data_IF_794421147591
#
_entry.id   IF_794421147591
#
_cell.length_a   1.000
_cell.length_b   1.000
_cell.length_c   1.000
_cell.angle_alpha   90.00
_cell.angle_beta   90.00
_cell.angle_gamma   90.00
#
_symmetry.space_group_name_H-M   'P 1'
#
loop_
_entity.id
_entity.type
_entity.pdbx_description
1 polymer ?
#
# COMPACT_ATOMS: atom_id res chain seq x y z
N UNK A 1 30.90 -6.80 -10.37
CA UNK A 1 29.85 -6.58 -12.08
C UNK A 1 28.80 -6.92 -11.47
N UNK A 2 27.51 -6.78 -11.44
CA UNK A 2 26.42 -7.01 -10.50
C UNK A 2 25.66 -7.46 -11.79
N UNK A 3 24.86 -8.78 -11.05
CA UNK A 3 23.90 -9.26 -11.81
C UNK A 3 22.75 -8.81 -12.47
N UNK A 4 22.51 -7.18 -12.26
CA UNK A 4 21.42 -6.11 -12.37
C UNK A 4 21.15 -6.06 -13.62
N UNK A 5 22.06 -5.82 -14.54
CA UNK A 5 22.20 -5.87 -15.93
C UNK A 5 21.72 -6.41 -16.74
N UNK A 6 20.82 -7.32 -16.74
CA UNK A 6 20.24 -8.43 -17.25
C UNK A 6 18.86 -8.37 -16.95
N UNK A 7 17.87 -8.02 -16.79
CA UNK A 7 16.90 -7.96 -16.37
C UNK A 7 15.90 -7.52 -17.46
N UNK A 8 15.52 -7.73 -18.62
CA UNK A 8 14.56 -7.06 -19.16
C UNK A 8 13.48 -5.93 -18.80
N UNK A 9 13.60 -4.85 -19.21
CA UNK A 9 12.83 -3.54 -19.03
C UNK A 9 11.73 -3.30 -18.66
N UNK A 10 10.98 -4.75 -19.70
CA UNK A 10 9.58 -4.79 -19.55
C UNK A 10 9.76 -5.55 -18.02
N UNK A 11 10.32 -6.85 -17.47
CA UNK A 11 10.05 -7.36 -16.39
C UNK A 11 10.20 -6.50 -15.26
N UNK A 12 11.52 -5.47 -15.38
CA UNK A 12 11.72 -4.71 -14.23
C UNK A 12 10.98 -3.78 -14.05
N UNK A 13 10.20 -3.09 -15.79
CA UNK A 13 8.34 -2.12 -15.65
C UNK A 13 7.02 -2.91 -14.82
N UNK A 14 7.23 -3.93 -14.97
CA UNK A 14 6.03 -4.87 -14.63
C UNK A 14 6.46 -5.26 -13.09
N UNK A 15 7.67 -5.04 -12.55
CA UNK A 15 8.06 -5.01 -10.63
C UNK A 15 7.53 -3.94 -10.05
N UNK A 16 8.16 -2.72 -10.95
CA UNK A 16 7.41 -1.36 -10.56
C UNK A 16 6.35 -1.16 -10.58
N UNK A 17 5.51 -1.57 -11.68
CA UNK A 17 3.89 -0.99 -11.49
C UNK A 17 3.51 -1.46 -10.11
N UNK A 18 3.59 -3.01 -9.47
CA UNK A 18 3.08 -3.65 -8.74
C UNK A 18 3.57 -2.73 -7.26
N UNK A 19 4.35 -2.13 -7.36
CA UNK A 19 4.84 -0.87 -6.14
C UNK A 19 4.06 -0.01 -5.64
N UNK A 20 3.26 0.39 -7.20
CA UNK A 20 2.63 1.77 -7.15
C UNK A 20 1.08 1.58 -6.27
N UNK A 21 1.05 2.41 -5.68
CA UNK A 21 -0.35 2.48 -4.82
C UNK A 21 -1.37 1.92 -5.17
N UNK A 22 -2.19 0.64 -4.76
CA UNK A 22 -3.75 -0.08 -5.30
C UNK A 22 -4.45 1.15 -6.54
N UNK A 23 -4.55 2.13 -5.87
CA UNK A 23 -5.22 3.56 -6.60
C UNK A 23 -4.78 3.81 -8.24
N UNK A 24 -3.28 3.81 -7.75
CA UNK A 24 -2.43 4.20 -9.35
C UNK A 24 -2.76 2.72 -10.02
N UNK A 25 -2.36 2.16 -10.00
CA UNK A 25 -3.01 0.58 -10.53
C UNK A 25 -3.86 0.61 -11.00
N UNK A 26 -4.79 0.59 -9.88
CA UNK A 26 -6.65 0.55 -10.85
C UNK A 26 -6.78 1.62 -11.70
N UNK A 27 -5.96 3.20 -11.67
CA UNK A 27 -6.37 4.03 -12.78
C UNK A 27 -5.81 3.73 -13.82
N UNK A 28 -4.51 3.23 -14.09
CA UNK A 28 -3.24 2.21 -15.03
C UNK A 28 -4.48 1.59 -16.02
N UNK A 29 -5.05 0.83 -15.38
CA UNK A 29 -5.49 -0.49 -15.99
C UNK A 29 -6.50 -0.18 -16.68
N UNK A 30 -7.79 1.19 -15.92
CA UNK A 30 -9.15 1.17 -16.24
C UNK A 30 -9.23 2.04 -17.16
N UNK A 31 -8.59 3.39 -17.13
CA UNK A 31 -8.62 4.53 -17.80
C UNK A 31 -8.73 3.97 -19.40
N UNK A 32 -7.35 3.04 -19.90
CA UNK A 32 -7.26 2.79 -21.05
C UNK A 32 -8.25 1.88 -21.52
N UNK A 33 -8.97 0.82 -21.04
CA UNK A 33 -10.26 0.14 -21.06
C UNK A 33 -11.68 1.44 -21.20
N UNK A 34 -11.46 2.36 -20.53
CA UNK A 34 -12.66 3.49 -20.49
C UNK A 34 -12.53 4.27 -22.48
N UNK A 35 -11.35 4.59 -22.55
CA UNK A 35 -10.90 5.35 -23.67
C UNK A 35 -11.18 4.38 -25.32
N UNK A 36 -11.00 3.07 -24.68
CA UNK A 36 -11.05 1.83 -25.83
C UNK A 36 -12.66 1.99 -25.85
N UNK A 37 -13.94 1.92 -24.86
CA UNK A 37 -14.89 2.32 -25.08
C UNK A 37 -15.14 3.58 -25.99
N UNK A 38 -14.60 4.67 -25.48
CA UNK A 38 -14.87 6.02 -26.05
C UNK A 38 -15.03 5.77 -27.51
N UNK A 39 -14.02 5.21 -28.12
CA UNK A 39 -13.16 5.12 -29.39
C UNK A 39 -14.21 4.25 -30.15
N UNK A 40 -14.50 3.27 -29.59
CA UNK A 40 -15.61 2.27 -30.12
C UNK A 40 -17.14 2.61 -30.78
N UNK A 41 -17.25 3.70 -29.49
CA UNK A 41 -18.40 4.18 -29.60
C UNK A 41 -18.54 5.37 -30.90
N UNK A 42 -17.63 6.23 -30.67
CA UNK A 42 -17.57 7.10 -31.71
C UNK A 42 -17.12 6.74 -33.04
N UNK A 43 -16.40 6.05 -33.09
CA UNK A 43 -16.01 4.80 -34.47
C UNK A 43 -17.36 3.74 -34.77
N UNK A 44 -18.58 4.13 -34.27
CA UNK A 44 -19.76 3.20 -34.71
C UNK A 44 -20.63 3.78 -35.90
N UNK A 45 -20.42 2.83 -36.84
CA UNK A 45 -21.29 3.29 -37.88
C UNK A 45 -23.03 3.72 -37.72
N UNK A 46 -23.33 3.34 -36.83
CA UNK A 46 -25.25 3.53 -35.80
C UNK A 46 -24.93 3.42 -34.39
N UNK A 47 -25.72 4.67 -34.19
CA UNK A 47 -26.00 4.50 -32.91
C UNK A 47 -27.63 3.69 -32.43
N UNK A 48 -28.39 4.20 -33.23
CA UNK A 48 -29.54 3.63 -33.34
C UNK A 48 -29.78 2.45 -34.94
N UNK A 49 -31.03 1.46 -34.62
CA UNK A 49 -31.17 0.85 -36.24
C UNK A 49 -32.30 -0.01 -36.01
N UNK A 50 -33.40 -0.06 -37.19
CA UNK A 50 -34.10 -0.52 -37.39
C UNK A 50 -34.13 -1.07 -38.84
N UNK A 51 -35.04 -2.60 -39.03
CA UNK A 51 -34.93 -2.24 -40.20
C UNK A 51 -34.96 -1.58 -41.72
N UNK A 52 -35.10 -0.12 -41.69
CA UNK A 52 -35.73 0.14 -42.79
C UNK A 52 -34.46 1.46 -42.77
N UNK A 53 -34.05 1.84 -41.38
CA UNK A 53 -33.27 2.85 -41.05
C UNK A 53 -31.87 2.91 -39.99
N UNK A 54 -31.07 3.68 -40.32
CA UNK A 54 -29.72 3.74 -39.11
C UNK A 54 -29.49 5.03 -39.12
N UNK A 55 -29.51 4.98 -37.65
CA UNK A 55 -28.69 6.95 -37.01
C UNK A 55 -27.79 6.91 -36.63
N UNK A 56 -26.82 6.92 -37.19
CA UNK A 56 -25.04 7.00 -36.18
C UNK A 56 -24.51 8.54 -36.07
N UNK A 57 -23.84 8.68 -35.57
CA UNK A 57 -23.03 9.94 -35.27
C UNK A 57 -22.08 10.26 -36.92
N UNK A 58 -21.75 9.71 -37.32
CA UNK A 58 -21.19 10.25 -38.49
C UNK A 58 -22.28 10.13 -39.57
N UNK A 59 -23.14 9.19 -39.83
CA UNK A 59 -23.88 8.59 -40.52
C UNK A 59 -25.52 8.79 -40.25
N UNK A 60 -26.59 9.40 -41.51
CA UNK A 60 -27.97 10.10 -40.56
C UNK A 60 -28.44 9.32 -41.76
N UNK A 61 -29.29 7.86 -41.57
CA UNK A 61 -30.32 8.02 -42.91
C UNK A 61 -32.08 8.04 -42.20
N UNK A 62 -32.66 8.61 -43.25
CA UNK A 62 -33.59 8.24 -42.42
C UNK A 62 -35.06 8.20 -44.07
N UNK A 63 -35.95 7.18 -43.49
CA UNK A 63 -37.38 6.79 -44.67
C UNK A 63 -38.03 7.49 -44.51
N UNK A 64 -38.29 8.72 -45.40
CA UNK A 64 -39.17 9.39 -46.28
C UNK A 64 -39.43 9.32 -47.89
N UNK A 65 -40.33 8.15 -47.71
CA UNK A 65 -40.73 7.34 -49.29
C UNK A 65 -39.52 6.61 -50.02
N UNK A 66 -38.24 7.40 -49.83
CA UNK A 66 -36.87 6.93 -50.19
C UNK A 66 -36.23 6.63 -49.29
N UNK A 67 -35.62 5.71 -49.33
CA UNK A 67 -34.02 5.50 -48.38
C UNK A 67 -32.70 6.68 -48.76
N UNK A 68 -33.06 7.42 -47.86
CA UNK A 68 -32.07 8.62 -47.67
C UNK A 68 -31.18 8.49 -47.06
N UNK A 69 -29.69 8.14 -47.03
CA UNK A 69 -28.54 8.32 -46.28
C UNK A 69 -28.18 9.35 -46.62
N UNK A 70 -27.62 10.23 -45.60
CA UNK A 70 -26.74 12.01 -46.06
C UNK A 70 -25.33 11.80 -45.49
N UNK A 71 -24.41 11.62 -45.79
CA UNK A 71 -22.94 12.40 -45.72
C UNK A 71 -23.39 14.08 -45.75
N UNK A 72 -24.45 14.34 -46.76
CA UNK A 72 -25.18 16.00 -46.93
C UNK A 72 -26.13 15.94 -47.59
N UNK A 73 -27.09 16.13 -46.42
CA UNK A 73 -28.42 17.04 -47.07
C UNK A 73 -28.21 17.98 -47.18
N UNK A 74 -29.28 19.31 -48.30
CA UNK A 74 -29.48 20.05 -48.72
C UNK A 74 -29.17 21.62 -47.05
N UNK A 75 -29.65 20.45 -46.21
CA UNK A 75 -30.53 21.29 -45.10
C UNK A 75 -29.08 20.70 -44.03
N UNK A 76 -28.08 20.07 -44.11
CA UNK A 76 -26.96 19.32 -43.07
C UNK A 76 -27.98 18.61 -42.35
N UNK A 77 -26.97 18.08 -41.47
CA UNK A 77 -27.85 17.19 -40.15
C UNK A 77 -27.90 17.62 -39.51
N UNK A 78 -28.99 16.86 -38.61
CA UNK A 78 -30.14 18.51 -37.47
C UNK A 78 -28.90 18.40 -36.41
N UNK A 79 -29.27 20.26 -35.83
CA UNK A 79 -28.56 20.56 -34.60
C UNK A 79 -27.99 19.87 -33.13
N UNK A 80 -29.15 18.97 -33.08
CA UNK A 80 -28.94 17.85 -32.36
C UNK A 80 -27.99 16.73 -32.03
N UNK A 81 -28.02 16.24 -33.60
CA UNK A 81 -26.71 15.38 -33.58
C UNK A 81 -25.61 15.93 -33.39
N UNK A 82 -25.88 17.09 -34.29
CA UNK A 82 -24.10 17.59 -34.04
C UNK A 82 -23.59 18.08 -32.68
N UNK A 83 -24.39 18.22 -31.66
CA UNK A 83 -24.76 18.67 -30.30
C UNK A 83 -24.19 18.18 -29.85
N UNK A 84 -24.54 16.37 -29.73
CA UNK A 84 -24.38 15.18 -29.08
C UNK A 84 -22.79 14.81 -29.88
N UNK A 85 -22.51 14.52 -30.73
CA UNK A 85 -21.13 14.96 -31.15
C UNK A 85 -20.09 15.57 -30.81
N UNK A 86 -20.39 17.05 -30.47
CA UNK A 86 -19.48 18.19 -29.71
C UNK A 86 -19.13 17.43 -28.44
N UNK A 87 -20.35 17.26 -27.79
CA UNK A 87 -19.69 16.67 -26.17
C UNK A 87 -19.67 15.28 -26.44
N UNK A 88 -19.78 14.53 -27.03
CA UNK A 88 -19.41 13.31 -27.22
C UNK A 88 -17.22 13.20 -27.40
N UNK A 89 -16.86 14.04 -28.28
CA UNK A 89 -15.48 14.71 -28.79
C UNK A 89 -14.82 15.64 -27.65
N UNK A 90 -15.61 16.44 -26.70
CA UNK A 90 -15.55 16.43 -25.52
C UNK A 90 -14.69 15.88 -24.15
N UNK A 91 -15.95 14.86 -24.30
CA UNK A 91 -15.53 13.50 -23.32
C UNK A 91 -14.50 12.59 -23.70
N UNK A 92 -13.72 12.34 -25.03
CA UNK A 92 -12.79 12.11 -25.84
C UNK A 92 -11.75 13.14 -25.38
N UNK A 93 -11.54 14.30 -25.52
CA UNK A 93 -10.38 14.79 -24.75
C UNK A 93 -10.24 14.72 -23.22
N UNK A 94 -11.10 14.87 -22.81
CA UNK A 94 -11.60 14.95 -21.44
C UNK A 94 -10.71 13.55 -20.78
N UNK A 95 -11.00 12.32 -21.76
CA UNK A 95 -10.56 10.81 -21.58
C UNK A 95 -9.27 10.36 -21.76
N UNK A 96 -8.71 11.61 -22.82
CA UNK A 96 -7.18 11.49 -23.27
C UNK A 96 -6.52 12.38 -22.27
N UNK A 97 -6.72 13.39 -21.87
CA UNK A 97 -6.20 13.93 -20.31
C UNK A 97 -5.65 12.91 -18.90
N UNK A 98 -7.44 12.74 -18.97
CA UNK A 98 -6.96 10.91 -17.85
C UNK A 98 -5.75 10.48 -18.35
N UNK A 99 -5.87 9.91 -19.12
CA UNK A 99 -4.61 8.89 -19.92
C UNK A 99 -2.96 9.78 -19.31
N UNK A 100 -3.01 10.73 -20.25
CA UNK A 100 -2.03 11.42 -20.09
C UNK A 100 -1.32 11.29 -19.07
N UNK A 101 -2.03 11.98 -17.92
CA UNK A 101 -2.23 12.46 -16.06
C UNK A 101 -2.21 10.75 -15.62
N UNK A 102 -2.80 9.34 -16.05
CA UNK A 102 -1.88 8.74 -15.59
C UNK A 102 -0.74 7.83 -16.11
N UNK A 103 -0.51 8.60 -17.39
CA UNK A 103 0.96 7.80 -17.59
C UNK A 103 2.08 8.85 -16.91
N UNK A 104 1.93 9.54 -16.56
CA UNK A 104 2.38 10.61 -15.76
C UNK A 104 3.09 10.44 -14.51
N UNK A 105 1.77 9.92 -13.76
CA UNK A 105 2.12 9.01 -12.46
C UNK A 105 2.98 7.72 -12.83
N UNK A 106 3.44 7.09 -13.81
CA UNK A 106 4.01 6.02 -13.85
C UNK A 106 5.28 6.50 -13.79
N UNK A 107 5.47 7.86 -14.36
CA UNK A 107 6.75 8.09 -14.60
C UNK A 107 7.62 8.72 -13.69
N UNK A 108 6.74 9.36 -12.75
CA UNK A 108 7.19 10.53 -11.54
C UNK A 108 6.94 9.86 -10.11
N UNK A 109 7.80 10.08 -10.03
CA UNK A 109 7.88 9.47 -8.16
C UNK A 109 7.49 10.13 -7.28
N UNK A 110 6.90 11.48 -7.18
CA UNK A 110 6.89 12.54 -6.47
C UNK A 110 5.26 12.22 -5.53
N UNK A 111 5.39 12.10 -4.34
CA UNK A 111 4.31 11.92 -3.79
C UNK A 111 3.96 13.39 -3.60
N UNK A 112 4.14 14.51 -3.68
CA UNK A 112 3.13 15.52 -3.81
C UNK A 112 2.43 15.87 -4.65
N UNK A 113 3.42 15.47 -5.50
CA UNK A 113 3.00 15.40 -7.02
C UNK A 113 1.56 14.85 -7.66
N UNK A 114 1.74 13.35 -6.93
CA UNK A 114 0.76 12.35 -6.73
C UNK A 114 -0.67 13.02 -6.66
N UNK A 115 -0.42 13.23 -5.41
CA UNK A 115 -1.98 13.90 -4.97
C UNK A 115 -2.45 15.29 -5.58
N UNK A 116 -1.42 16.02 -6.32
CA UNK A 116 -2.18 16.87 -6.96
C UNK A 116 -2.49 16.09 -9.08
N UNK A 117 -1.65 15.09 -9.38
CA UNK A 117 -2.43 14.41 -10.07
C UNK A 117 -3.53 13.69 -10.21
N UNK A 118 -3.71 12.85 -9.43
CA UNK A 118 -5.02 12.32 -8.88
C UNK A 118 -6.14 13.15 -8.79
N UNK A 119 -5.96 14.72 -8.22
CA UNK A 119 -7.46 15.52 -8.30
C UNK A 119 -7.07 15.88 -9.68
N UNK A 120 -6.43 16.37 -10.81
CA UNK A 120 -6.57 16.24 -11.71
C UNK A 120 -7.25 15.04 -13.35
N UNK A 121 -6.48 14.01 -12.58
CA UNK A 121 -7.53 12.53 -13.12
C UNK A 121 -8.81 12.61 -12.36
N UNK A 122 -9.32 12.91 -11.34
CA UNK A 122 -10.50 13.04 -11.04
C UNK A 122 -11.07 13.84 -11.80
N UNK A 123 -10.77 15.24 -11.89
CA UNK A 123 -11.98 16.66 -12.60
C UNK A 123 -11.78 16.15 -14.09
N UNK A 124 -10.88 15.76 -14.51
CA UNK A 124 -10.60 15.23 -16.04
C UNK A 124 -11.50 14.26 -16.57
N UNK A 125 -12.01 12.89 -15.61
CA UNK A 125 -12.80 12.02 -15.27
C UNK A 125 -14.25 12.54 -15.34
N UNK A 126 -14.60 13.30 -14.22
CA UNK A 126 -15.83 13.65 -13.96
C UNK A 126 -16.43 14.65 -15.58
N UNK A 127 -15.71 15.62 -16.21
CA UNK A 127 -15.62 16.30 -17.14
C UNK A 127 -16.26 15.42 -18.27
N UNK A 128 -15.03 13.84 -18.16
CA UNK A 128 -15.94 13.05 -18.91
C UNK A 128 -17.13 12.42 -19.14
N UNK A 129 -17.31 11.81 -17.94
CA UNK A 129 -18.72 11.73 -17.29
C UNK A 129 -19.75 12.93 -17.57
N UNK A 130 -18.99 13.38 -17.54
CA UNK A 130 -20.72 14.70 -17.94
C UNK A 130 -20.63 15.33 -19.48
N UNK A 131 -19.72 15.20 -20.08
CA UNK A 131 -19.80 15.65 -21.27
C UNK A 131 -20.51 14.22 -22.03
N UNK A 132 -20.37 12.82 -21.84
CA UNK A 132 -20.90 11.90 -22.23
C UNK A 132 -22.12 11.30 -21.64
N UNK A 133 -22.81 12.11 -20.37
CA UNK A 133 -24.38 11.78 -20.13
C UNK A 133 -25.16 12.81 -20.80
N UNK A 134 -24.19 14.53 -21.42
CA UNK A 134 -25.40 15.52 -21.85
C UNK A 134 -25.55 14.86 -23.50
N UNK A 135 -24.22 13.71 -24.46
CA UNK A 135 -24.43 13.11 -25.08
C UNK A 135 -24.93 12.18 -25.10
N UNK A 136 -25.36 11.12 -24.84
CA UNK A 136 -25.92 10.37 -24.65
C UNK A 136 -27.77 10.63 -24.24
N UNK A 137 -27.78 11.64 -22.99
CA UNK A 137 -28.87 12.10 -22.71
C UNK A 137 -30.02 13.17 -24.08
N UNK A 138 -29.06 13.65 -25.07
CA UNK A 138 -29.21 14.41 -26.30
C UNK A 138 -29.94 13.10 -26.79
N UNK A 139 -29.11 12.02 -27.61
CA UNK A 139 -29.19 11.21 -28.27
C UNK A 139 -30.32 10.50 -27.99
N UNK A 140 -30.45 10.25 -26.45
CA UNK A 140 -31.83 9.32 -26.29
C UNK A 140 -33.46 10.09 -26.42
N UNK A 141 -33.38 11.51 -25.79
CA UNK A 141 -34.29 12.44 -26.07
C UNK A 141 -34.69 12.16 -27.24
N UNK A 142 -33.83 12.62 -28.40
CA UNK A 142 -34.60 13.10 -29.96
C UNK A 142 -34.43 11.85 -30.36
N UNK A 143 -33.71 10.83 -30.73
CA UNK A 143 -33.57 9.49 -31.57
C UNK A 143 -35.02 9.37 -31.90
N UNK A 144 -36.03 9.04 -30.64
CA UNK A 144 -37.75 8.65 -30.88
C UNK A 144 -38.55 9.31 -31.72
N UNK A 145 -38.21 10.39 -31.72
CA UNK A 145 -38.96 11.53 -32.06
C UNK A 145 -39.01 11.59 -33.58
N UNK A 146 -37.64 11.52 -34.10
CA UNK A 146 -37.15 10.84 -35.46
C UNK A 146 -37.53 9.99 -36.30
N UNK A 147 -37.60 8.58 -35.36
CA UNK A 147 -38.16 7.63 -36.16
C UNK A 147 -39.38 6.93 -35.84
N UNK A 148 -40.31 7.22 -36.90
CA UNK A 148 -41.47 7.25 -36.68
C UNK A 148 -41.99 5.65 -37.51
N UNK A 149 -41.18 4.90 -37.48
CA UNK A 149 -41.20 3.25 -37.61
C UNK A 149 -41.41 2.25 -36.71
N UNK A 150 -42.06 1.43 -36.91
CA UNK A 150 -42.27 0.09 -35.56
C UNK A 150 -40.96 -0.60 -35.43
N UNK A 151 -40.39 -0.89 -34.17
CA UNK A 151 -39.57 -1.69 -34.25
C UNK A 151 -37.91 -0.77 -34.10
N UNK A 152 -37.61 0.36 -33.77
CA UNK A 152 -36.08 0.51 -33.34
C UNK A 152 -35.91 0.49 -32.51
N UNK A 153 -34.79 0.28 -32.12
CA UNK A 153 -33.66 -0.78 -30.80
C UNK A 153 -32.59 0.60 -31.32
N UNK A 154 -32.17 0.69 -29.52
CA UNK A 154 -30.37 0.98 -30.01
C UNK A 154 -29.24 0.17 -30.33
N UNK A 155 -28.29 0.73 -30.92
CA UNK A 155 -27.01 0.15 -31.51
C UNK A 155 -26.08 -0.40 -30.33
N UNK A 156 -25.28 -1.29 -30.95
CA UNK A 156 -23.93 -1.47 -29.98
C UNK A 156 -23.31 -0.25 -29.52
N UNK A 157 -23.23 0.76 -30.82
CA UNK A 157 -22.15 1.77 -30.64
C UNK A 157 -22.42 2.23 -29.20
N UNK A 158 -24.35 2.65 -29.16
CA UNK A 158 -24.95 3.85 -28.39
C UNK A 158 -24.57 2.59 -26.35
N UNK A 159 -24.61 1.78 -26.96
CA UNK A 159 -24.17 0.85 -25.38
C UNK A 159 -22.68 0.75 -24.99
N UNK A 160 -22.30 0.79 -25.82
CA UNK A 160 -20.67 0.96 -26.04
C UNK A 160 -19.99 2.08 -25.16
N UNK A 161 -20.89 3.27 -25.79
CA UNK A 161 -20.61 4.63 -25.00
C UNK A 161 -21.26 4.69 -23.91
N UNK A 162 -22.50 4.31 -23.66
CA UNK A 162 -22.78 4.05 -22.23
C UNK A 162 -22.11 3.34 -21.24
N UNK A 163 -21.69 2.16 -21.40
CA UNK A 163 -20.32 1.60 -20.88
C UNK A 163 -19.06 1.93 -20.65
N UNK A 164 -18.26 3.29 -21.54
CA UNK A 164 -17.74 4.01 -21.41
C UNK A 164 -18.13 5.51 -20.06
N UNK A 165 -19.09 5.85 -20.27
CA UNK A 165 -19.26 6.72 -19.01
C UNK A 165 -19.80 5.95 -17.82
N UNK A 166 -20.02 4.73 -17.93
CA UNK A 166 -20.17 3.85 -16.44
C UNK A 166 -18.70 3.64 -16.02
N UNK A 167 -17.25 3.23 -16.77
CA UNK A 167 -16.48 3.12 -16.99
C UNK A 167 -15.71 4.63 -15.89
N UNK A 168 -16.12 5.67 -16.45
CA UNK A 168 -15.28 6.43 -16.21
C UNK A 168 -16.17 7.14 -15.00
N UNK A 169 -17.32 6.86 -14.31
CA UNK A 169 -17.51 7.18 -13.00
C UNK A 169 -17.62 6.38 -12.11
N UNK A 170 -17.34 4.91 -12.34
CA UNK A 170 -16.61 4.11 -11.56
C UNK A 170 -15.23 4.70 -11.32
N UNK A 171 -14.45 5.07 -12.13
CA UNK A 171 -13.34 5.69 -11.33
C UNK A 171 -13.15 6.78 -10.51
N UNK A 172 -14.46 8.11 -10.95
CA UNK A 172 -14.82 9.04 -10.06
C UNK A 172 -15.17 8.38 -8.68
N UNK A 173 -15.85 7.50 -8.67
CA UNK A 173 -16.47 6.77 -7.50
C UNK A 173 -15.07 6.18 -6.72
N UNK A 174 -14.08 5.78 -7.42
CA UNK A 174 -13.04 5.30 -6.53
C UNK A 174 -11.83 6.23 -5.97
N UNK A 175 -12.25 6.75 -7.18
CA UNK A 175 -10.91 8.17 -6.51
C UNK A 175 -11.60 9.32 -5.43
N UNK A 176 -12.57 9.09 -5.24
CA UNK A 176 -13.25 10.04 -3.74
C UNK A 176 -13.04 8.89 -2.79
N UNK A 177 -13.54 7.65 -2.92
CA UNK A 177 -13.06 7.31 -1.88
C UNK A 177 -11.58 7.13 -1.17
N UNK A 178 -10.72 6.98 -2.34
CA UNK A 178 -9.27 7.07 -2.01
C UNK A 178 -9.64 8.67 -1.60
N UNK A 179 -9.21 9.73 -1.70
CA UNK A 179 -9.51 10.51 -1.22
C UNK A 179 -9.97 10.93 0.54
N UNK A 180 -11.02 10.57 0.28
CA UNK A 180 -11.69 10.06 2.45
C UNK A 180 -11.13 9.25 2.77
N UNK A 181 -10.39 8.34 1.95
CA UNK A 181 -9.58 7.37 3.23
C UNK A 181 -8.34 8.22 3.43
N UNK A 182 -7.13 8.50 2.57
CA UNK A 182 -6.24 9.26 2.41
C UNK A 182 -6.61 10.96 3.94
N UNK A 183 -7.58 11.44 3.65
CA UNK A 183 -8.43 12.33 4.77
C UNK A 183 -8.33 11.79 6.24
N UNK A 184 -8.96 10.67 5.92
CA UNK A 184 -9.21 10.01 7.36
C UNK A 184 -7.57 9.96 7.62
N UNK A 185 -7.02 8.85 6.87
CA UNK A 185 -5.21 8.54 7.70
C UNK A 185 -4.68 9.65 7.84
N UNK A 186 -4.37 10.81 7.44
CA UNK A 186 -4.17 12.30 8.03
C UNK A 186 -4.11 12.62 9.13
N UNK A 187 -5.69 12.56 9.12
CA UNK A 187 -5.89 13.08 10.99
C UNK A 187 -5.62 12.16 12.19
N UNK A 188 -6.38 10.71 11.70
CA UNK A 188 -5.71 9.86 12.67
C UNK A 188 -4.35 9.99 13.05
N UNK A 189 -3.53 9.91 11.77
CA UNK A 189 -1.73 10.42 12.23
C UNK A 189 -1.76 11.76 12.91
N UNK A 190 -2.33 12.72 13.06
CA UNK A 190 -2.40 14.11 13.97
C UNK A 190 -2.54 13.83 14.56
N UNK A 191 -3.78 13.37 14.85
CA UNK A 191 -4.46 12.94 15.87
C UNK A 191 -3.92 12.08 17.39
N UNK A 192 -2.79 11.21 16.62
CA UNK A 192 -2.13 10.12 17.40
C UNK A 192 -3.32 8.84 18.34
N UNK A 193 -4.14 8.67 17.31
CA UNK A 193 -5.21 7.67 17.62
C UNK A 193 -4.65 6.31 18.11
N UNK A 194 -5.73 5.64 18.59
CA UNK A 194 -4.85 4.41 19.63
C UNK A 194 -5.52 3.11 18.07
N UNK A 195 -4.62 2.12 18.17
CA UNK A 195 -4.88 0.86 17.33
C UNK A 195 -6.36 0.35 17.24
N UNK A 196 -7.25 0.27 15.89
CA UNK A 196 -8.33 0.10 16.03
C UNK A 196 -8.89 -1.36 16.85
N UNK A 197 -7.45 -2.74 16.94
CA UNK A 197 -7.66 -3.45 17.52
C UNK A 197 -7.51 -3.62 19.60
N UNK A 198 -7.65 -2.13 19.81
CA UNK A 198 -7.78 -2.52 21.34
C UNK A 198 -9.04 -2.36 21.86
N UNK A 199 -9.09 -2.90 22.51
CA UNK A 199 -10.32 -3.15 23.77
C UNK A 199 -10.50 -2.40 24.77
N UNK A 200 -9.11 -1.96 25.69
CA UNK A 200 -9.24 -0.80 27.12
C UNK A 200 -9.52 0.76 26.48
N UNK A 201 -8.06 0.73 25.46
CA UNK A 201 -7.74 2.08 25.18
C UNK A 201 -8.39 2.12 23.75
N UNK A 202 -9.55 2.01 23.76
CA UNK A 202 -10.51 2.30 22.18
C UNK A 202 -10.25 3.99 21.56
N UNK A 203 -10.41 3.98 20.34
CA UNK A 203 -10.57 4.76 19.72
C UNK A 203 -11.90 6.18 20.02
N UNK A 204 -12.56 6.08 21.06
CA UNK A 204 -13.07 7.13 21.80
C UNK A 204 -12.42 8.04 22.04
N UNK A 205 -11.35 8.04 21.72
CA UNK A 205 -10.42 9.50 22.38
C UNK A 205 -8.88 9.12 21.62
N UNK A 206 -8.38 10.29 21.41
CA UNK A 206 -6.90 10.19 21.16
C UNK A 206 -5.69 9.69 22.49
N UNK A 207 -5.15 9.33 21.87
CA UNK A 207 -3.76 8.42 23.07
C UNK A 207 -3.70 9.81 23.83
N UNK A 208 -3.46 10.92 24.11
CA UNK A 208 -2.97 11.97 24.60
C UNK A 208 -4.23 12.00 26.00
N UNK A 209 -5.58 12.19 25.23
CA UNK A 209 -7.14 11.95 26.34
C UNK A 209 -7.02 11.32 26.50
N UNK A 210 -6.42 9.81 26.22
CA UNK A 210 -6.47 8.64 27.07
C UNK A 210 -5.37 8.81 28.51
N UNK A 211 -3.95 9.31 27.84
CA UNK A 211 -2.89 9.66 29.00
C UNK A 211 -3.01 10.53 30.17
N UNK A 212 -3.78 11.71 29.17
CA UNK A 212 -4.42 12.33 30.74
C UNK A 212 -5.10 12.48 31.66
N UNK A 213 -5.67 11.71 31.82
CA UNK A 213 -6.70 11.27 32.63
C UNK A 213 -6.05 9.88 33.14
N UNK A 214 -5.05 9.63 33.07
CA UNK A 214 -4.05 8.51 33.39
C UNK A 214 -3.16 8.53 34.83
N UNK A 215 -3.64 8.22 36.06
CA UNK A 215 -2.65 8.44 36.93
C UNK A 215 -1.50 8.25 36.68
N UNK A 216 -0.24 8.73 37.26
CA UNK A 216 1.24 8.65 36.53
C UNK A 216 1.85 7.73 37.46
N UNK A 217 1.23 7.32 38.86
CA UNK A 217 1.68 6.03 39.78
C UNK A 217 1.13 4.75 39.30
N UNK A 218 0.19 4.57 38.08
CA UNK A 218 -0.68 3.23 37.93
C UNK A 218 0.53 2.51 36.87
N UNK A 219 0.51 1.70 37.11
CA UNK A 219 1.61 0.48 35.43
C UNK A 219 0.00 0.51 34.55
N UNK A 220 -0.04 1.22 33.62
CA UNK A 220 -1.48 1.25 32.46
C UNK A 220 -0.98 0.64 31.09
N UNK A 221 -0.89 -0.91 31.65
CA UNK A 221 -0.63 -1.85 30.15
C UNK A 221 -1.62 -2.67 30.23
N UNK A 222 -2.55 -3.25 29.66
CA UNK A 222 -2.99 -4.17 29.19
C UNK A 222 -2.56 -5.50 28.32
N UNK A 223 -3.05 -6.43 28.93
CA UNK A 223 -1.92 -7.61 28.20
C UNK A 223 -3.27 -8.54 28.17
N UNK A 224 -4.18 -8.69 26.78
CA UNK A 224 -5.24 -9.44 26.70
C UNK A 224 -4.65 -10.43 25.70
N UNK A 225 -5.78 -12.03 26.23
CA UNK A 225 -5.95 -12.91 25.53
C UNK A 225 -6.50 -12.02 23.62
N UNK A 226 -5.59 -12.54 22.47
CA UNK A 226 -6.20 -12.10 21.64
C UNK A 226 -7.29 -12.68 20.85
N UNK A 227 -7.72 -11.79 20.10
CA UNK A 227 -9.25 -12.58 19.77
C UNK A 227 -8.86 -13.83 18.61
N UNK A 228 -10.07 -14.48 18.44
CA UNK A 228 -9.81 -15.88 17.56
C UNK A 228 -9.30 -15.02 16.22
N UNK A 229 -9.41 -13.88 15.48
CA UNK A 229 -9.28 -13.78 14.25
C UNK A 229 -7.72 -13.63 13.82
N UNK A 230 -7.09 -12.58 15.34
CA UNK A 230 -5.88 -12.23 15.32
C UNK A 230 -5.33 -13.28 15.76
N UNK A 231 -5.32 -14.32 16.54
CA UNK A 231 -4.74 -15.54 16.62
C UNK A 231 -4.13 -16.37 15.70
N UNK A 232 -5.51 -16.52 14.78
CA UNK A 232 -6.01 -16.99 13.68
C UNK A 232 -5.26 -16.52 12.18
N UNK A 233 -4.90 -15.12 12.15
CA UNK A 233 -4.01 -14.27 11.42
C UNK A 233 -2.40 -14.41 11.59
N UNK A 234 -2.19 -14.65 13.15
CA UNK A 234 -0.52 -15.04 13.65
C UNK A 234 -0.40 -16.13 13.25
N UNK A 235 -1.03 -16.84 13.42
CA UNK A 235 -0.74 -18.85 13.47
C UNK A 235 -1.29 -18.81 11.82
N UNK A 236 -1.31 -18.16 11.12
CA UNK A 236 -1.12 -17.86 9.60
C UNK A 236 -0.02 -17.55 8.93
N UNK A 237 0.32 -16.39 9.72
CA UNK A 237 1.71 -15.84 9.69
C UNK A 237 2.82 -17.17 10.10
N UNK A 238 2.46 -17.30 11.47
CA UNK A 238 4.29 -18.31 11.65
C UNK A 238 4.00 -19.18 10.17
N UNK A 239 2.72 -20.20 10.10
CA UNK A 239 3.23 -21.29 9.13
C UNK A 239 3.47 -20.98 7.61
N UNK A 240 3.46 -20.06 7.28
CA UNK A 240 3.38 -19.67 6.15
C UNK A 240 5.35 -19.10 5.59
N UNK A 241 5.83 -18.52 7.07
CA UNK A 241 6.99 -18.31 7.01
C UNK A 241 8.07 -18.64 7.57
N UNK A 242 7.49 -19.70 8.64
CA UNK A 242 8.26 -20.58 9.28
C UNK A 242 9.16 -21.69 8.57
N UNK A 243 10.57 -21.99 8.59
CA UNK A 243 11.43 -22.57 8.13
C UNK A 243 11.92 -23.87 8.55
N UNK A 244 11.38 -25.49 8.64
CA UNK A 244 11.12 -26.25 9.25
C UNK A 244 12.85 -26.74 9.09
N UNK A 245 13.49 -26.81 7.62
CA UNK A 245 14.74 -27.46 7.65
C UNK A 245 16.00 -26.14 8.54
N UNK A 246 15.60 -24.79 8.73
CA UNK A 246 16.64 -24.54 9.33
C UNK A 246 16.42 -24.08 11.34
N UNK A 247 14.77 -24.96 11.63
CA UNK A 247 14.92 -24.98 13.12
C UNK A 247 15.93 -25.68 13.91
N UNK A 248 16.63 -24.60 14.75
CA UNK A 248 17.37 -25.51 15.78
C UNK A 248 19.37 -24.94 15.13
N UNK A 249 18.96 -25.24 13.93
CA UNK A 249 20.42 -24.31 12.93
C UNK A 249 20.89 -23.44 13.11
N UNK A 250 22.39 -23.08 12.97
CA UNK A 250 23.17 -22.09 13.23
C UNK A 250 23.50 -21.66 14.18
N UNK A 251 24.67 -20.65 14.24
CA UNK A 251 25.38 -19.92 15.13
C UNK A 251 24.65 -19.84 16.73
N UNK A 252 23.56 -19.63 16.42
CA UNK A 252 22.39 -18.54 17.57
C UNK A 252 21.66 -19.49 17.99
N UNK A 253 21.50 -20.92 17.58
CA UNK A 253 20.34 -21.79 17.51
C UNK A 253 20.82 -22.41 19.30
N UNK A 254 20.30 -22.00 20.25
CA UNK A 254 20.40 -23.01 21.74
C UNK A 254 19.53 -24.04 21.97
N UNK A 255 19.19 -24.44 20.94
CA UNK A 255 18.29 -25.66 20.98
C UNK A 255 18.21 -26.54 19.86
N UNK A 256 18.30 -28.05 19.42
CA UNK A 256 17.85 -29.07 18.27
C UNK A 256 17.11 -29.91 18.50
N UNK A 257 16.87 -30.43 17.30
CA UNK A 257 16.10 -31.72 17.64
C UNK A 257 14.72 -31.34 17.16
N UNK A 258 14.19 -30.41 16.51
CA UNK A 258 12.45 -29.95 16.37
C UNK A 258 12.63 -29.53 15.21
N UNK A 259 11.33 -29.71 14.29
CA UNK A 259 11.06 -29.29 13.23
C UNK A 259 9.94 -28.12 13.25
N UNK A 260 9.14 -28.66 14.32
CA UNK A 260 7.79 -27.26 13.93
C UNK A 260 7.27 -26.23 15.17
N UNK A 261 6.83 -25.74 14.65
CA UNK A 261 6.29 -24.59 15.82
C UNK A 261 4.90 -24.74 16.32
N UNK A 262 4.49 -24.91 17.69
CA UNK A 262 3.24 -24.76 17.75
C UNK A 262 2.35 -23.92 18.41
N UNK A 263 2.03 -22.97 18.20
CA UNK A 263 1.21 -22.04 18.81
C UNK A 263 0.25 -22.30 20.19
N UNK A 264 0.23 -21.88 21.01
CA UNK A 264 -0.45 -22.49 22.11
C UNK A 264 -1.26 -21.24 23.02
N UNK A 265 -0.83 -19.82 22.92
CA UNK A 265 -1.74 -18.62 23.13
C UNK A 265 -1.13 -17.29 22.46
N UNK A 266 -1.57 -16.56 22.24
CA UNK A 266 -1.04 -15.01 21.33
C UNK A 266 -2.07 -14.14 22.64
N UNK A 267 -1.15 -13.67 22.73
CA UNK A 267 -1.59 -12.43 24.25
C UNK A 267 -1.41 -10.78 22.60
N UNK A 268 -2.51 -10.03 23.59
CA UNK A 268 -2.15 -8.60 22.10
C UNK A 268 -1.91 -7.89 23.80
N UNK A 269 -0.19 -6.89 23.28
CA UNK A 269 -0.32 -5.58 24.28
C UNK A 269 -1.02 -4.49 24.07
N UNK A 270 -1.32 -3.56 24.71
CA UNK A 270 -2.10 -2.38 24.69
C UNK A 270 -1.05 -1.35 26.15
N UNK A 271 -0.42 -0.53 25.09
CA UNK A 271 0.65 0.37 25.97
C UNK A 271 0.80 1.69 25.45
N UNK A 272 -0.64 2.47 26.26
CA UNK A 272 -0.50 3.70 25.28
C UNK A 272 0.01 4.86 25.29
N UNK A 273 1.23 4.66 26.45
CA UNK A 273 2.54 5.23 26.39
C UNK A 273 3.64 5.15 25.64
N UNK A 274 3.89 3.87 25.49
CA UNK A 274 4.71 3.07 24.61
C UNK A 274 4.28 3.65 23.00
N UNK A 275 2.70 2.75 22.48
CA UNK A 275 2.42 3.74 21.90
C UNK A 275 2.32 5.12 21.30
N UNK A 276 2.19 5.95 22.17
CA UNK A 276 2.41 7.20 21.59
C UNK A 276 3.93 7.62 21.06
N UNK A 277 5.13 7.35 21.71
CA UNK A 277 6.27 7.33 21.27
C UNK A 277 6.78 6.84 19.89
N UNK A 278 5.89 5.99 19.72
CA UNK A 278 6.05 4.91 18.55
C UNK A 278 5.76 6.04 17.56
N UNK A 279 4.22 6.48 17.66
CA UNK A 279 3.41 6.84 16.68
C UNK A 279 3.60 8.13 16.43
N UNK A 280 4.57 9.01 17.45
CA UNK A 280 5.49 10.00 17.15
C UNK A 280 6.43 9.96 16.46
N UNK A 281 7.14 9.12 16.11
CA UNK A 281 8.72 8.86 15.75
C UNK A 281 7.93 8.04 14.25
N UNK A 282 6.89 7.55 13.91
CA UNK A 282 6.13 7.24 12.87
C UNK A 282 5.38 8.26 12.13
N UNK A 283 4.70 9.62 12.91
CA UNK A 283 4.49 11.18 12.34
C UNK A 283 5.28 11.49 11.72
N UNK A 284 7.01 11.93 12.16
CA UNK A 284 8.35 12.56 11.81
C UNK A 284 8.32 11.26 10.64
N UNK A 285 8.78 10.32 10.75
CA UNK A 285 9.12 9.31 9.20
C UNK A 285 7.91 10.21 8.05
N UNK A 286 6.63 10.00 8.55
CA UNK A 286 5.94 10.75 7.08
C UNK A 286 5.77 11.76 6.71
N UNK A 287 6.39 12.27 7.92
CA UNK A 287 6.98 14.03 7.53
C UNK A 287 7.68 14.01 7.08
N UNK A 288 8.91 12.95 6.85
CA UNK A 288 10.41 13.33 6.12
C UNK A 288 10.05 12.80 4.99
N UNK A 289 8.71 12.03 4.49
CA UNK A 289 8.75 11.52 2.91
C UNK A 289 8.25 13.00 2.02
N UNK A 290 6.91 13.64 2.95
CA UNK A 290 6.67 15.03 2.58
C UNK A 290 8.04 15.87 2.26
N UNK A 291 9.21 15.84 2.85
CA UNK A 291 10.01 16.89 2.61
C UNK A 291 10.55 16.64 1.37
N UNK A 292 11.31 15.67 1.50
CA UNK A 292 12.22 14.64 0.46
C UNK A 292 11.55 14.09 -0.57
N UNK A 293 10.48 14.57 -1.25
CA UNK A 293 9.74 13.91 -2.08
C UNK A 293 9.76 12.50 -2.91
N UNK A 294 10.18 11.80 -2.32
CA UNK A 294 11.03 10.13 -2.56
C UNK A 294 10.29 9.49 -1.33
N UNK A 295 9.73 8.50 -2.13
CA UNK A 295 9.47 7.34 -1.04
C UNK A 295 10.81 6.66 -0.32
N UNK A 296 10.90 6.10 0.78
CA UNK A 296 11.68 5.35 0.94
C UNK A 296 12.41 4.24 -0.20
N UNK A 297 13.25 3.45 -0.49
CA UNK A 297 13.30 2.69 -1.04
C UNK A 297 13.31 1.01 -0.11
N UNK A 298 12.00 0.52 -0.91
CA UNK A 298 11.27 -0.71 -0.45
C UNK A 298 12.59 -1.56 -0.56
N UNK A 299 13.15 -2.24 0.44
CA UNK A 299 13.87 -3.71 -0.09
C UNK A 299 13.10 -4.81 -1.00
N UNK A 300 12.16 -4.99 -1.52
CA UNK A 300 11.04 -5.34 -2.48
C UNK A 300 12.00 -4.76 -3.75
N UNK A 301 13.06 -3.05 -3.71
CA UNK A 301 13.64 -3.66 -4.68
C UNK A 301 15.27 -3.83 -4.94
N UNK A 302 15.90 -4.33 -3.96
CA UNK A 302 16.84 -5.10 -3.42
C UNK A 302 16.92 -6.45 -4.24
N UNK A 303 17.92 -7.13 -4.43
CA UNK A 303 17.93 -8.45 -4.60
C UNK A 303 17.54 -9.90 -3.65
N UNK A 304 17.45 -9.11 -2.92
CA UNK A 304 16.78 -9.78 -1.79
C UNK A 304 15.23 -10.27 -1.69
N UNK A 305 14.45 -9.19 -2.44
CA UNK A 305 12.96 -9.50 -2.64
C UNK A 305 11.69 -9.33 -1.46
N UNK A 306 11.08 -9.10 -1.30
CA UNK A 306 9.97 -8.26 -0.51
C UNK A 306 10.13 -9.10 0.98
N UNK A 307 9.49 -8.30 2.27
CA UNK A 307 9.70 -9.13 3.42
C UNK A 307 8.49 -9.66 3.66
N UNK A 308 8.77 -10.95 3.81
CA UNK A 308 7.95 -12.04 4.05
C UNK A 308 7.00 -12.18 4.97
N UNK A 309 7.13 -11.24 6.12
CA UNK A 309 5.77 -10.78 6.88
C UNK A 309 4.82 -9.95 6.25
N UNK A 310 5.48 -8.82 5.61
CA UNK A 310 4.60 -8.32 4.79
C UNK A 310 3.78 -8.84 3.82
N UNK A 311 4.61 -10.04 2.71
CA UNK A 311 3.50 -10.74 1.77
C UNK A 311 2.56 -11.68 2.58
N UNK A 312 3.03 -12.29 3.79
CA UNK A 312 1.84 -13.00 4.42
C UNK A 312 0.78 -12.95 5.39
N UNK A 313 1.34 -11.51 5.53
CA UNK A 313 0.13 -10.97 6.95
C UNK A 313 -0.92 -10.92 6.18
N UNK A 314 -2.49 -11.12 7.31
CA UNK A 314 -3.19 -10.97 7.15
C UNK A 314 -3.88 -9.06 6.97
N UNK A 315 -3.95 -8.79 6.05
CA UNK A 315 -4.35 -6.95 6.09
C UNK A 315 -5.79 -6.77 5.80
N UNK A 316 -6.34 -7.74 6.30
CA UNK A 316 -7.85 -7.57 7.10
C UNK A 316 -7.80 -7.38 8.59
N UNK A 317 -6.70 -7.89 9.48
CA UNK A 317 -6.74 -7.72 10.53
C UNK A 317 -5.61 -6.80 11.16
N UNK A 318 -4.35 -7.08 10.36
CA UNK A 318 -3.72 -5.71 10.51
C UNK A 318 -3.15 -4.45 9.81
N UNK A 319 -4.33 -3.70 9.52
CA UNK A 319 -4.78 -2.65 9.01
C UNK A 319 -3.86 -1.25 8.81
N UNK A 320 -3.41 -1.34 10.53
CA UNK A 320 -2.72 0.04 10.56
C UNK A 320 -1.10 -0.15 10.66
N UNK A 321 -0.85 0.11 9.25
CA UNK A 321 0.81 0.26 9.28
C UNK A 321 0.93 0.85 7.77
N UNK A 322 1.79 1.68 7.37
CA UNK A 322 2.34 2.32 6.54
C UNK A 322 3.52 1.95 5.74
N UNK A 323 3.34 1.49 4.83
CA UNK A 323 4.44 0.71 3.89
C UNK A 323 5.19 1.57 3.23
N UNK A 324 4.47 3.15 2.91
CA UNK A 324 5.59 4.27 2.89
C UNK A 324 6.99 4.34 3.45
N UNK A 325 6.46 4.27 4.64
CA UNK A 325 8.00 4.49 5.64
C UNK A 325 8.60 2.93 6.31
N UNK A 326 8.15 1.91 5.27
CA UNK A 326 8.70 0.50 5.45
C UNK A 326 8.14 0.20 7.29
N UNK A 327 6.80 0.74 7.13
CA UNK A 327 6.49 -0.26 8.62
C UNK A 327 6.15 -1.30 8.34
N UNK A 328 6.44 -2.51 9.47
CA UNK A 328 6.65 -3.98 9.05
C UNK A 328 5.70 -4.55 10.22
N UNK A 329 5.91 -5.74 10.48
CA UNK A 329 5.58 -6.66 11.37
C UNK A 329 6.49 -7.32 11.49
N UNK A 330 7.46 -7.43 12.73
CA UNK A 330 8.85 -8.81 12.84
C UNK A 330 8.57 -9.25 13.68
N UNK A 331 9.21 -10.46 13.91
CA UNK A 331 9.09 -11.32 15.29
C UNK A 331 10.34 -10.71 15.64
N UNK A 332 10.45 -11.40 16.87
CA UNK A 332 11.53 -10.59 17.90
C UNK A 332 11.82 -11.97 19.09
N UNK A 333 12.78 -12.72 19.10
CA UNK A 333 12.80 -13.29 20.17
C UNK A 333 13.66 -13.47 21.15
N UNK A 334 13.14 -13.34 22.48
CA UNK A 334 14.01 -13.22 23.83
C UNK A 334 13.87 -14.40 24.62
N UNK A 335 14.05 -14.39 25.82
CA UNK A 335 13.99 -15.15 26.66
C UNK A 335 13.03 -14.52 27.66
N UNK A 336 11.80 -15.82 28.08
CA UNK A 336 10.75 -15.82 29.00
C UNK A 336 10.74 -14.59 30.31
N UNK A 337 12.09 -14.55 30.94
CA UNK A 337 12.07 -13.49 31.80
C UNK A 337 11.84 -11.85 31.18
N UNK A 338 12.40 -11.82 30.44
CA UNK A 338 12.63 -10.51 29.68
C UNK A 338 10.91 -9.86 29.23
N UNK A 339 10.14 -10.78 28.40
CA UNK A 339 9.33 -10.49 27.48
C UNK A 339 8.09 -9.54 28.86
N UNK A 340 7.52 -9.71 29.59
CA UNK A 340 7.32 -8.74 30.58
C UNK A 340 7.86 -7.08 31.25
N UNK A 341 9.03 -7.33 31.17
CA UNK A 341 9.94 -6.35 30.71
C UNK A 341 9.82 -5.79 29.13
N UNK A 342 9.65 -6.04 28.30
CA UNK A 342 9.69 -5.64 27.17
C UNK A 342 8.11 -5.05 26.42
N UNK A 343 7.10 -5.90 27.14
CA UNK A 343 6.20 -5.57 27.28
C UNK A 343 5.68 -4.00 27.83
N UNK A 344 6.02 -4.07 29.19
CA UNK A 344 5.78 -2.52 29.82
C UNK A 344 6.73 -1.63 29.27
N UNK A 345 8.38 -1.55 29.19
CA UNK A 345 9.50 -0.65 28.82
C UNK A 345 9.49 -0.39 27.30
N UNK A 346 9.04 -1.36 26.66
CA UNK A 346 9.35 -1.58 24.96
C UNK A 346 10.60 -2.20 24.87
N UNK A 347 11.08 -2.54 23.64
CA UNK A 347 12.59 -3.00 23.14
C UNK A 347 13.64 -1.71 23.39
N UNK A 348 14.57 -1.92 24.37
CA UNK A 348 15.36 -0.74 24.13
C UNK A 348 16.98 -1.25 24.10
N UNK A 349 17.63 -0.81 23.14
CA UNK A 349 18.85 -1.41 22.56
C UNK A 349 20.11 -0.99 23.36
N UNK A 350 19.76 -0.46 24.62
CA UNK A 350 20.70 0.17 25.06
C UNK A 350 21.47 -1.62 26.63
N UNK A 351 19.76 -2.01 26.81
CA UNK A 351 19.81 -3.44 26.83
C UNK A 351 20.32 -4.47 26.31
N UNK A 352 20.44 -4.35 24.63
CA UNK A 352 20.60 -5.08 24.03
C UNK A 352 22.23 -5.60 24.16
N UNK A 353 22.48 -7.17 23.64
CA UNK A 353 23.51 -7.68 23.92
C UNK A 353 24.86 -6.77 22.69
N UNK A 354 26.22 -6.78 22.51
CA UNK A 354 26.78 -6.74 21.61
C UNK A 354 26.47 -7.40 20.37
N UNK A 355 25.59 -7.14 19.45
CA UNK A 355 25.22 -8.25 18.20
C UNK A 355 26.23 -8.18 16.90
N UNK A 356 26.29 -8.85 16.18
CA UNK A 356 26.90 -8.68 14.85
C UNK A 356 26.97 -7.41 13.99
N UNK A 357 25.80 -6.52 14.33
CA UNK A 357 25.70 -5.47 13.68
C UNK A 357 25.67 -4.20 14.77
N UNK A 358 26.08 -4.10 15.87
CA UNK A 358 26.07 -3.76 17.00
C UNK A 358 25.21 -4.11 17.95
N UNK A 359 24.84 -2.77 19.40
CA UNK A 359 23.87 -2.69 20.03
C UNK A 359 22.77 -2.03 19.42
N UNK A 360 21.80 -3.25 19.28
CA UNK A 360 20.52 -2.44 18.46
C UNK A 360 19.50 -3.23 18.87
N UNK A 361 17.97 -3.04 18.20
CA UNK A 361 16.98 -4.23 18.37
C UNK A 361 16.90 -4.81 17.07
N UNK A 362 17.24 -6.28 17.43
CA UNK A 362 17.18 -6.95 16.61
C UNK A 362 15.72 -7.77 16.12
N UNK A 363 15.47 -7.62 15.06
CA UNK A 363 13.83 -8.75 14.90
C UNK A 363 14.00 -9.33 13.54
N UNK A 364 13.44 -10.44 12.92
CA UNK A 364 13.65 -11.09 11.99
C UNK A 364 12.18 -11.39 11.11
N UNK A 365 12.06 -11.61 10.15
CA UNK A 365 10.97 -11.75 9.24
C UNK A 365 10.46 -12.92 9.31
N UNK A 366 11.27 -14.20 9.61
CA UNK A 366 10.86 -15.22 10.27
C UNK A 366 10.83 -15.65 11.26
N UNK A 367 10.14 -16.51 12.11
CA UNK A 367 9.77 -17.07 13.61
C UNK A 367 11.23 -17.61 13.71
N UNK A 368 11.40 -18.67 12.83
CA UNK A 368 12.74 -19.36 13.17
C UNK A 368 13.95 -18.74 13.31
N UNK A 369 13.95 -17.74 13.18
CA UNK A 369 15.68 -16.63 13.50
C UNK A 369 15.32 -16.03 14.48
N UNK A 370 13.90 -16.01 15.06
CA UNK A 370 13.29 -15.29 16.12
C UNK A 370 13.60 -16.30 17.41
N UNK A 371 12.71 -17.77 17.13
CA UNK A 371 13.20 -18.75 18.18
C UNK A 371 14.61 -19.19 18.55
N UNK A 372 15.53 -19.00 18.01
CA UNK A 372 17.25 -19.25 18.46
C UNK A 372 17.44 -18.72 19.65
N UNK A 373 16.73 -17.22 19.71
CA UNK A 373 16.80 -16.52 21.01
C UNK A 373 15.82 -16.74 22.27
N UNK A 374 15.10 -17.62 22.15
CA UNK A 374 13.89 -17.95 23.19
C UNK A 374 14.29 -18.84 24.49
N UNK A 375 15.43 -19.29 24.31
CA UNK A 375 16.36 -20.59 25.23
C UNK A 375 15.75 -21.84 24.67
N UNK A 376 16.66 -22.36 25.34
CA UNK A 376 16.92 -24.32 25.39
C UNK A 376 15.52 -24.89 25.25
N UNK A 377 14.20 -24.43 26.23
CA UNK A 377 12.74 -25.06 26.82
C UNK A 377 12.29 -25.72 25.38
N UNK A 378 11.87 -26.68 26.01
CA UNK A 378 10.91 -27.57 24.60
C UNK A 378 9.62 -26.78 24.62
N UNK A 379 9.29 -26.30 25.44
CA UNK A 379 7.40 -25.37 26.12
C UNK A 379 7.68 -24.36 26.69
N UNK A 380 6.19 -23.90 26.95
CA UNK A 380 6.04 -22.62 27.59
C UNK A 380 6.93 -21.23 26.64
N UNK A 381 7.58 -21.21 25.72
CA UNK A 381 8.60 -20.42 25.07
C UNK A 381 7.53 -19.03 24.47
N UNK A 382 8.33 -18.23 24.42
CA UNK A 382 7.77 -16.84 24.24
C UNK A 382 8.64 -16.29 23.12
N UNK A 383 7.86 -15.55 22.22
CA UNK A 383 8.43 -14.46 21.52
C UNK A 383 7.16 -13.27 21.11
N UNK A 384 7.82 -12.19 20.57
CA UNK A 384 7.30 -11.14 20.38
C UNK A 384 6.73 -10.68 18.91
N UNK A 385 5.87 -10.32 17.99
CA UNK A 385 5.11 -9.34 17.06
C UNK A 385 5.35 -8.46 17.53
N UNK A 386 6.52 -7.86 16.94
CA UNK A 386 6.92 -6.06 17.22
C UNK A 386 6.38 -5.18 15.22
N UNK A 387 5.47 -4.21 15.92
CA UNK A 387 5.52 -3.31 14.66
C UNK A 387 7.26 -2.72 14.98
N UNK A 388 7.84 -2.09 13.52
CA UNK A 388 9.20 -1.87 13.69
C UNK A 388 8.94 -1.08 12.60
N UNK A 389 9.32 0.62 12.64
CA UNK A 389 9.72 1.56 11.25
C UNK A 389 11.41 1.45 11.05
N UNK A 390 11.15 1.02 9.64
CA UNK A 390 12.45 0.37 9.56
C UNK A 390 13.01 1.99 7.91
N UNK A 391 12.08 3.16 7.92
CA UNK A 391 12.70 4.02 7.34
C UNK A 391 13.25 4.00 6.12
N UNK A 392 14.26 4.55 6.14
CA UNK A 392 15.28 4.86 5.10
C UNK A 392 16.12 3.26 5.37
N UNK A 393 16.35 1.89 4.86
CA UNK A 393 16.58 0.88 5.15
C UNK A 393 18.34 0.95 4.54
N UNK A 394 19.34 0.52 5.59
CA UNK A 394 20.76 0.21 4.92
C UNK A 394 20.67 -1.18 4.46
N UNK A 395 21.16 -1.59 3.55
CA UNK A 395 21.36 -3.02 2.96
C UNK A 395 22.92 -3.67 2.74
N UNK A 396 23.10 -4.61 4.14
CA UNK A 396 24.55 -5.37 3.79
C UNK A 396 24.33 -6.98 3.93
N UNK A 397 25.74 -7.66 3.65
CA UNK A 397 25.87 -8.98 3.57
C UNK A 397 27.09 -9.08 4.45
N UNK A 398 27.51 -7.98 4.81
CA UNK A 398 28.90 -7.55 5.76
C UNK A 398 28.41 -7.72 7.31
N UNK A 399 29.62 -8.27 8.10
CA UNK A 399 29.44 -7.90 9.23
C UNK A 399 29.86 -6.96 10.23
N UNK A 400 29.10 -5.47 10.43
CA UNK A 400 30.09 -4.68 10.95
C UNK A 400 29.09 -3.80 11.89
N UNK A 401 29.51 -3.69 13.59
CA UNK A 401 29.04 -4.02 14.36
C UNK A 401 28.98 -1.99 14.48
N UNK A 402 27.70 -1.66 14.10
CA UNK A 402 27.50 -0.16 13.95
C UNK A 402 27.12 0.64 15.26
N UNK A 403 27.51 1.45 15.74
CA UNK A 403 27.37 2.13 16.85
C UNK A 403 25.69 2.80 16.94
N UNK A 404 24.80 2.69 15.68
CA UNK A 404 24.03 4.21 14.95
C UNK A 404 23.73 3.62 13.35
N UNK A 405 22.71 3.91 13.04
CA UNK A 405 22.19 3.67 11.74
C UNK A 405 23.56 4.08 10.95
N UNK A 406 23.59 3.41 9.51
CA UNK A 406 25.01 3.76 9.02
C UNK A 406 25.03 5.45 8.53
N UNK A 407 26.25 5.97 7.95
CA UNK A 407 25.66 7.60 7.38
C UNK A 407 26.04 7.10 5.52
N UNK A 408 24.71 8.01 5.16
CA UNK A 408 24.60 7.26 4.14
C UNK A 408 26.16 8.15 2.80
N UNK A 409 26.71 8.85 3.47
CA UNK A 409 27.65 9.53 2.73
C UNK A 409 29.04 9.10 2.81
N UNK A 410 28.74 8.06 4.34
CA UNK A 410 30.89 7.73 4.57
C UNK A 410 30.76 6.55 5.08
N UNK A 411 30.02 5.77 3.82
CA UNK A 411 29.68 4.08 4.05
C UNK A 411 30.47 3.19 3.20
N UNK A 412 31.89 3.57 2.62
CA UNK A 412 32.89 3.45 2.01
C UNK A 412 33.12 1.10 1.98
N UNK A 413 33.08 0.84 1.18
CA UNK A 413 32.94 -1.09 1.15
C UNK A 413 32.39 -1.86 2.69
N UNK A 414 31.15 -0.79 3.12
CA UNK A 414 30.03 -1.39 3.76
C UNK A 414 30.39 -1.00 5.36
N UNK A 415 31.28 0.07 5.68
CA UNK A 415 32.02 0.50 6.91
C UNK A 415 31.61 1.62 7.42
N UNK A 416 30.76 1.65 8.07
CA UNK A 416 30.58 3.59 8.62
C UNK A 416 31.67 3.99 9.56
N UNK A 417 32.62 5.21 8.30
CA UNK A 417 33.49 6.11 8.63
C UNK A 417 33.31 7.23 9.29
N UNK A 418 31.68 7.38 9.35
CA UNK A 418 31.59 9.20 9.76
C UNK A 418 31.93 9.77 11.08
N UNK A 419 32.81 10.58 11.29
CA UNK A 419 33.06 11.33 12.51
C UNK A 419 32.43 12.38 12.16
N UNK A 420 31.83 13.19 11.12
CA UNK A 420 31.18 14.21 10.91
C UNK A 420 29.69 14.43 11.18
N UNK A 421 29.77 15.63 12.21
CA UNK A 421 28.45 15.68 13.38
C UNK A 421 27.76 16.65 12.47
N UNK A 422 28.10 17.15 11.57
CA UNK A 422 26.92 17.47 10.26
C UNK A 422 26.33 16.51 9.27
N UNK A 423 26.59 15.33 9.69
CA UNK A 423 26.21 14.28 8.82
C UNK A 423 24.97 13.32 9.51
N UNK A 424 24.77 14.13 10.45
CA UNK A 424 23.71 13.52 11.43
C UNK A 424 22.19 13.25 11.56
N UNK A 425 21.89 14.43 10.12
CA UNK A 425 20.89 14.41 9.68
C UNK A 425 20.81 13.61 7.99
N UNK A 426 21.96 12.81 7.75
CA UNK A 426 22.07 12.36 6.35
C UNK A 426 22.14 10.43 6.92
N UNK A 427 21.40 10.44 7.82
CA UNK A 427 21.71 8.73 7.92
C UNK A 427 20.58 8.00 7.38
N UNK A 428 20.93 6.82 7.31
CA UNK A 428 19.80 6.27 7.45
C UNK A 428 19.05 5.45 8.74
N UNK A 429 17.89 5.11 8.44
CA UNK A 429 16.77 4.81 9.76
C UNK A 429 17.31 3.22 10.34
N UNK A 430 17.36 2.39 9.85
CA UNK A 430 17.74 0.72 10.10
C UNK A 430 18.62 0.49 9.14
N UNK A 431 18.85 -1.01 9.96
CA UNK A 431 20.43 -1.22 8.81
C UNK A 431 19.42 -3.27 8.64
N UNK A 432 19.51 -3.69 7.33
CA UNK A 432 18.71 -5.03 7.17
C UNK A 432 19.84 -5.90 6.63
N UNK A 433 20.14 -6.86 7.65
CA UNK A 433 21.38 -7.88 7.43
C UNK A 433 20.99 -9.10 6.63
N UNK A 434 21.86 -9.58 5.59
CA UNK A 434 21.92 -10.65 4.69
C UNK A 434 22.74 -11.73 4.66
N UNK A 435 23.37 -11.59 5.83
CA UNK A 435 24.90 -12.29 6.15
C UNK A 435 24.98 -14.02 5.32
N UNK A 436 23.68 -15.03 5.28
CA UNK A 436 24.10 -16.15 5.13
C UNK A 436 22.97 -16.54 3.73
N UNK A 437 22.57 -15.66 3.73
CA UNK A 437 21.10 -16.07 2.25
C UNK A 437 19.96 -16.54 3.13
N UNK A 438 19.79 -17.46 4.70
CA UNK A 438 19.11 -18.15 5.11
C UNK A 438 17.92 -16.84 5.82
N UNK A 439 18.73 -15.91 7.15
CA UNK A 439 17.94 -15.08 7.21
C UNK A 439 18.20 -13.91 7.12
N UNK A 440 17.28 -13.00 6.95
CA UNK A 440 17.47 -11.70 7.29
C UNK A 440 16.68 -11.34 8.58
N UNK A 441 17.53 -10.26 9.13
CA UNK A 441 17.78 -9.70 10.10
C UNK A 441 17.50 -7.98 9.86
N UNK A 442 16.62 -7.45 10.67
CA UNK A 442 16.12 -6.12 10.88
C UNK A 442 16.49 -5.16 11.90
N UNK A 443 17.05 -4.33 11.79
CA UNK A 443 17.76 -3.68 13.10
C UNK A 443 17.52 -2.19 13.49
N UNK A 444 17.29 -1.74 14.45
CA UNK A 444 17.15 -0.22 14.36
C UNK A 444 18.11 -0.08 15.46
N UNK A 445 18.22 1.28 15.76
CA UNK A 445 19.17 1.68 16.69
C UNK A 445 18.61 3.04 17.41
N UNK A 446 18.35 2.90 18.54
CA UNK A 446 17.60 3.36 19.90
C UNK A 446 18.26 4.60 20.13
N UNK A 447 18.03 5.73 19.87
CA UNK A 447 18.87 6.97 20.71
C UNK A 447 18.55 7.85 20.97
N UNK A 448 16.93 8.33 20.41
CA UNK A 448 16.11 8.86 21.04
C UNK A 448 14.85 8.85 20.19
N UNK A 449 14.38 7.68 19.55
CA UNK A 449 13.44 7.71 19.01
C UNK A 449 12.59 6.92 18.94
N UNK A 450 11.41 6.15 19.66
CA UNK A 450 10.71 4.79 19.70
C UNK A 450 10.67 4.54 18.09
N UNK A 451 11.47 3.38 17.72
CA UNK A 451 11.42 2.52 16.45
C UNK A 451 10.72 1.27 16.26
N UNK A 452 10.20 0.43 17.52
CA UNK A 452 9.41 -0.37 17.32
C UNK A 452 8.61 -0.60 18.92
N UNK A 453 7.17 -0.78 18.53
CA UNK A 453 5.99 -1.29 18.96
C UNK A 453 5.74 -2.77 19.55
N UNK A 454 6.15 -3.38 21.10
CA UNK A 454 5.58 -4.81 20.90
C UNK A 454 4.12 -5.03 20.84
N UNK A 455 3.38 -5.76 20.06
CA UNK A 455 2.06 -5.84 20.17
C UNK A 455 1.65 -7.01 20.63
N UNK A 456 1.92 -7.87 19.88
CA UNK A 456 1.84 -9.66 20.66
C UNK A 456 2.71 -10.38 20.96
N UNK A 457 2.10 -10.66 22.28
CA UNK A 457 3.67 -12.11 22.53
C UNK A 457 2.83 -12.93 22.56
N UNK A 458 3.31 -13.99 21.66
CA UNK A 458 3.33 -15.77 20.94
C UNK A 458 3.70 -16.68 22.82
N UNK A 459 3.21 -17.37 22.78
CA UNK A 459 3.22 -18.35 23.45
C UNK A 459 3.52 -19.98 22.62
N UNK A 460 4.40 -20.72 22.62
CA UNK A 460 4.36 -21.71 21.66
C UNK A 460 5.47 -23.34 22.14
N UNK A 461 5.37 -24.30 21.60
CA UNK A 461 6.39 -25.51 21.97
C UNK A 461 6.73 -25.51 20.34
N UNK A 462 8.01 -26.41 20.76
CA UNK A 462 8.56 -27.03 19.62
C UNK A 462 8.25 -28.42 19.72
N UNK A 463 8.04 -29.15 18.42
CA UNK A 463 7.48 -30.30 17.84
C UNK A 463 8.64 -30.73 17.00
#
# INVERSE_FOLDING_TARGET
MSEDETKNPLIVGIDNFFQFPLRVRMTTAIIPVGLIFLIGGLGSPSWSRSELSQLGLWKYCVFSDIFTCCDNLPGGSPGWVKATIVFHIFGMFGGAVCLLFTIFTMCVSNFKFHTRVHHAIWISSALTVFCLAISVGIFSANYHKESWLIGHYTSAGFHITVCACVVFLAICVAMLIFSFQDHNRVQDISNYMTPINWTKYNQDRSLEAWLSHIDPRLDKIEINEASTREKDAIVQLISRTWKPHLAGKGRDAQQRGYSQMKVVKVERIENPSLFLKYAQNRHDLLRRLDTTNRPFKFPGMTQHGPIETTVNMNKNVFTDIYPEINEHYLFHGTSDATVRAIAYGGLDARLAGDGMFGRGIYAAECPTKSDHYTGTAMSNLKMIVVRMLLGEIYVTNVAYPFQRPPCKQCIPGNIDTCINSAHKQDMFDSVMAALDGKHREFITYEQNRCSSYPEYIITYKRE
#
